data_IF_183625194250
#
_entry.id   IF_183625194250
#
_cell.length_a   1.000
_cell.length_b   1.000
_cell.length_c   1.000
_cell.angle_alpha   90.00
_cell.angle_beta   90.00
_cell.angle_gamma   90.00
#
_symmetry.space_group_name_H-M   'P 1'
#
loop_
_entity.id
_entity.type
_entity.pdbx_description
1 polymer ?
#
# COMPACT_ATOMS: atom_id res chain seq x y z
N UNK A 1 -32.31 -11.30 7.43
CA UNK A 1 -32.36 -10.15 8.02
C UNK A 1 -31.18 -9.60 6.96
N UNK A 2 -31.08 -8.69 6.52
CA UNK A 2 -30.49 -8.12 5.35
C UNK A 2 -29.60 -6.92 6.48
N UNK A 3 -28.47 -7.20 5.90
CA UNK A 3 -27.31 -6.46 6.93
C UNK A 3 -27.35 -4.62 6.04
N UNK A 4 -27.91 -3.94 6.88
CA UNK A 4 -27.57 -2.22 6.25
C UNK A 4 -26.55 -1.60 6.54
N UNK A 5 -25.58 -0.93 5.56
CA UNK A 5 -24.95 -0.48 5.82
C UNK A 5 -24.81 0.82 6.38
N UNK A 6 -24.36 0.61 7.61
CA UNK A 6 -24.37 1.93 8.01
C UNK A 6 -23.84 3.42 7.84
N UNK A 7 -22.56 3.43 7.37
CA UNK A 7 -21.54 4.23 7.04
C UNK A 7 -21.11 3.65 5.72
N UNK A 8 -20.53 4.65 4.61
CA UNK A 8 -19.68 4.34 3.40
C UNK A 8 -18.63 5.44 3.74
N UNK A 9 -17.38 5.34 3.32
CA UNK A 9 -16.37 6.30 2.62
C UNK A 9 -15.81 5.44 1.20
N UNK A 10 -15.30 6.21 0.46
CA UNK A 10 -14.73 6.23 -0.64
C UNK A 10 -13.86 6.62 -0.92
N UNK A 11 -12.75 5.76 -1.06
CA UNK A 11 -11.54 6.43 -1.13
C UNK A 11 -10.64 5.84 -2.51
N UNK A 12 -10.34 6.96 -3.53
CA UNK A 12 -10.37 6.66 -5.40
C UNK A 12 -8.52 6.10 -5.10
N UNK A 13 -8.25 4.99 -5.40
CA UNK A 13 -6.76 4.41 -5.32
C UNK A 13 -6.84 3.75 -6.64
N UNK A 14 -6.17 3.87 -7.77
CA UNK A 14 -6.21 3.48 -9.00
C UNK A 14 -5.20 2.15 -8.66
N UNK A 15 -6.41 1.00 -9.36
CA UNK A 15 -5.36 0.05 -9.59
C UNK A 15 -4.89 -1.14 -8.18
N UNK A 16 -5.75 -0.79 -7.42
CA UNK A 16 -5.16 -1.46 -5.86
C UNK A 16 -5.51 -2.76 -6.08
N UNK A 17 -4.57 -3.60 -5.89
CA UNK A 17 -4.25 -4.85 -5.79
C UNK A 17 -4.64 -5.44 -4.57
N UNK A 18 -4.29 -5.16 -3.68
CA UNK A 18 -4.72 -5.38 -1.90
C UNK A 18 -4.92 -4.38 -1.03
N UNK A 19 -6.15 -4.64 -0.06
CA UNK A 19 -6.01 -3.79 1.03
C UNK A 19 -6.27 -4.45 2.42
N UNK A 20 -5.39 -4.04 3.59
CA UNK A 20 -5.88 -5.11 4.37
C UNK A 20 -5.78 -3.96 5.21
N UNK A 21 -7.15 -4.99 6.03
CA UNK A 21 -7.80 -3.39 7.42
C UNK A 21 -6.83 -4.55 8.92
N UNK A 22 -5.89 -3.53 9.66
CA UNK A 22 -5.72 -3.81 11.17
C UNK A 22 -5.66 -2.94 12.05
N UNK A 23 -5.51 -2.80 13.36
CA UNK A 23 -5.17 -2.01 13.99
C UNK A 23 -3.73 -2.05 14.01
N UNK A 24 -2.95 -0.90 13.42
CA UNK A 24 -1.40 -0.74 13.29
C UNK A 24 -1.05 0.46 14.44
N UNK A 25 -1.53 0.97 14.75
CA UNK A 25 -1.32 1.96 15.79
C UNK A 25 -1.41 1.66 17.39
N UNK A 26 -2.18 0.28 17.30
CA UNK A 26 -2.38 -0.05 18.74
C UNK A 26 -3.34 0.90 19.54
N UNK A 27 -4.68 1.29 18.73
CA UNK A 27 -5.52 2.31 19.39
C UNK A 27 -6.98 1.50 19.42
N UNK A 28 -7.30 0.21 18.78
CA UNK A 28 -8.39 -0.34 18.86
C UNK A 28 -9.23 -0.49 17.59
N UNK A 29 -9.13 0.61 16.62
CA UNK A 29 -9.75 1.12 15.78
C UNK A 29 -8.74 0.39 14.39
N UNK A 30 -9.69 -0.43 12.84
CA UNK A 30 -8.96 -0.85 12.10
C UNK A 30 -8.57 0.49 11.06
N UNK A 31 -7.17 0.22 10.81
CA UNK A 31 -6.59 1.35 9.72
C UNK A 31 -6.67 0.30 8.33
N UNK A 32 -6.41 0.41 7.42
CA UNK A 32 -6.04 -0.14 6.18
C UNK A 32 -5.00 0.61 5.72
N UNK A 33 -3.87 -0.16 5.33
CA UNK A 33 -3.17 -0.67 4.17
C UNK A 33 -3.50 -0.91 2.84
N UNK A 34 -3.28 -0.41 1.99
CA UNK A 34 -3.17 -0.77 0.67
C UNK A 34 -2.66 -0.83 -0.46
N UNK A 35 -2.36 -1.25 -1.39
CA UNK A 35 -1.08 -1.31 -2.52
C UNK A 35 -1.40 -1.28 -3.46
N UNK A 36 -0.81 -0.77 -4.81
CA UNK A 36 -1.43 -0.75 -6.29
C UNK A 36 -0.05 -1.30 -6.94
N UNK A 37 -0.69 -2.29 -7.46
CA UNK A 37 0.06 -2.91 -9.03
C UNK A 37 1.14 -1.74 -9.79
N UNK A 38 -0.26 -1.10 -10.10
CA UNK A 38 0.21 0.00 -11.45
C UNK A 38 0.83 1.45 -11.07
N UNK A 39 1.19 1.79 -9.74
CA UNK A 39 1.04 3.12 -8.90
C UNK A 39 2.06 4.07 -9.71
N UNK A 40 3.40 3.32 -10.31
CA UNK A 40 4.54 4.28 -10.78
C UNK A 40 4.60 5.31 -11.81
N UNK A 41 3.86 4.55 -12.58
CA UNK A 41 4.36 4.68 -14.32
C UNK A 41 3.43 5.57 -15.59
N UNK A 42 2.63 5.58 -15.25
CA UNK A 42 1.02 5.85 -15.50
C UNK A 42 1.48 7.31 -16.07
N UNK A 43 1.17 8.42 -16.79
CA UNK A 43 1.50 9.87 -16.77
C UNK A 43 0.30 10.95 -15.99
N UNK A 44 -0.96 10.32 -15.57
CA UNK A 44 -1.93 10.32 -14.77
C UNK A 44 -1.97 10.02 -13.69
N UNK A 45 -0.99 8.94 -13.09
CA UNK A 45 -1.12 8.70 -11.77
C UNK A 45 0.25 9.76 -11.12
N UNK A 46 -0.33 10.00 -9.29
CA UNK A 46 0.60 10.10 -8.35
C UNK A 46 1.46 8.79 -7.94
N UNK A 47 2.97 8.85 -8.23
CA UNK A 47 3.65 7.47 -7.48
C UNK A 47 3.19 7.82 -6.26
N UNK A 48 2.61 8.31 -5.82
CA UNK A 48 2.69 8.61 -3.76
C UNK A 48 1.51 7.42 -3.71
N UNK A 49 0.49 7.03 -4.75
CA UNK A 49 -0.60 6.04 -4.41
C UNK A 49 -0.03 4.82 -4.33
N UNK A 50 1.32 4.33 -4.92
CA UNK A 50 1.32 2.72 -4.78
C UNK A 50 0.81 2.08 -3.79
N UNK A 51 1.68 2.73 -2.37
CA UNK A 51 0.93 2.28 -1.03
C UNK A 51 0.40 3.92 -0.08
N UNK A 52 -0.92 3.36 -0.27
CA UNK A 52 -1.70 4.53 0.93
C UNK A 52 -1.73 3.53 2.26
N UNK A 53 -1.46 3.96 3.46
CA UNK A 53 -1.99 4.09 4.86
C UNK A 53 -3.25 4.93 5.09
N UNK A 54 -4.28 4.35 5.38
CA UNK A 54 -5.33 5.26 5.89
C UNK A 54 -5.54 4.35 7.39
N UNK A 55 -4.90 5.55 7.97
CA UNK A 55 -5.30 5.72 9.78
C UNK A 55 -6.56 6.05 10.44
N UNK A 56 -7.64 5.06 10.71
CA UNK A 56 -8.51 5.64 11.53
C UNK A 56 -8.83 6.31 12.59
N UNK A 57 -9.37 7.44 12.54
CA UNK A 57 -9.38 8.49 13.93
C UNK A 57 -10.54 8.55 14.44
N UNK A 58 -10.93 7.06 14.53
CA UNK A 58 -12.68 6.53 15.38
C UNK A 58 -13.63 7.03 14.25
N UNK A 59 -14.56 6.10 14.22
CA UNK A 59 -16.01 6.04 13.42
C UNK A 59 -16.08 5.74 12.30
N UNK A 60 -14.65 5.53 11.67
CA UNK A 60 -14.41 5.47 10.03
C UNK A 60 -14.17 6.96 9.91
N UNK A 61 -13.20 6.98 10.19
CA UNK A 61 -12.39 8.57 9.64
C UNK A 61 -11.51 8.87 9.56
N UNK A 62 -10.75 8.62 8.04
CA UNK A 62 -9.52 7.97 7.77
C UNK A 62 -8.88 9.44 7.39
N UNK A 63 -7.57 9.73 7.71
CA UNK A 63 -6.26 10.29 7.30
C UNK A 63 -5.69 9.30 6.34
N UNK A 64 -5.03 9.85 4.89
CA UNK A 64 -4.33 9.24 4.60
C UNK A 64 -2.77 9.86 4.66
N UNK A 65 -2.13 8.95 4.81
CA UNK A 65 -0.63 9.06 4.31
C UNK A 65 -0.20 8.16 3.49
N UNK A 66 1.39 8.70 3.09
CA UNK A 66 2.07 8.16 1.93
C UNK A 66 3.32 7.72 2.38
N UNK A 67 3.95 6.66 1.63
CA UNK A 67 5.35 6.21 2.21
C UNK A 67 6.17 6.16 1.04
N UNK A 68 7.23 6.95 0.51
CA UNK A 68 8.08 7.43 0.29
C UNK A 68 9.00 6.63 -0.87
N UNK A 69 9.53 5.87 0.71
CA UNK A 69 10.48 4.70 0.00
C UNK A 69 9.45 3.39 -1.08
N UNK A 70 8.19 3.67 -1.02
CA UNK A 70 7.11 2.46 -1.74
C UNK A 70 6.98 3.56 -3.12
N UNK A 71 7.21 4.45 -3.70
CA UNK A 71 6.87 4.99 -4.11
C UNK A 71 6.75 4.61 -5.81
N UNK A 72 7.59 3.69 -5.98
CA UNK A 72 8.12 3.12 -7.19
C UNK A 72 8.23 1.08 -7.65
N UNK A 73 7.38 0.71 -6.43
CA UNK A 73 7.06 -0.86 -6.71
C UNK A 73 6.09 -0.90 -7.22
N UNK A 74 5.67 -1.88 -8.22
CA UNK A 74 4.57 -2.97 -8.68
C UNK A 74 4.38 -3.49 -7.29
N UNK A 75 3.42 -3.23 -6.62
CA UNK A 75 3.15 -4.51 -4.98
C UNK A 75 1.74 -5.39 -6.05
N UNK A 76 2.06 -6.39 -5.90
CA UNK A 76 1.35 -7.60 -6.12
C UNK A 76 0.72 -7.64 -4.75
N UNK A 77 1.30 -8.55 -3.72
CA UNK A 77 1.30 -9.08 -2.78
C UNK A 77 1.62 -8.13 -1.56
N UNK A 78 1.04 -8.50 -0.44
CA UNK A 78 1.00 -7.88 0.88
C UNK A 78 1.24 -8.59 2.07
N UNK A 79 1.82 -8.86 2.63
CA UNK A 79 1.33 -9.65 4.37
C UNK A 79 1.24 -8.43 5.45
N UNK A 80 0.43 -8.86 6.38
CA UNK A 80 0.71 -8.36 7.60
C UNK A 80 1.11 -9.08 8.96
N UNK A 81 1.96 -8.76 9.63
CA UNK A 81 2.35 -9.21 10.94
C UNK A 81 3.82 -8.82 11.84
N UNK A 82 3.96 -9.20 12.99
CA UNK A 82 4.92 -8.81 13.43
C UNK A 82 5.97 -9.84 13.26
N UNK A 83 6.64 -9.08 12.13
CA UNK A 83 7.81 -9.66 11.29
C UNK A 83 9.01 -9.81 12.09
N UNK A 84 9.52 -8.69 13.03
CA UNK A 84 11.10 -8.26 13.33
C UNK A 84 10.82 -8.65 14.87
N UNK A 85 9.52 -8.82 15.69
CA UNK A 85 9.57 -9.28 16.95
C UNK A 85 9.22 -8.44 17.83
N UNK A 86 9.09 -7.01 17.54
CA UNK A 86 8.57 -5.77 18.34
C UNK A 86 7.70 -5.83 18.88
N UNK A 87 6.41 -6.78 18.96
CA UNK A 87 5.33 -6.20 19.21
C UNK A 87 4.60 -5.85 18.04
N UNK A 88 4.99 -4.89 17.42
CA UNK A 88 3.94 -3.94 16.19
C UNK A 88 3.82 -4.84 14.95
N UNK A 89 3.33 -4.10 14.20
CA UNK A 89 2.58 -4.79 12.89
C UNK A 89 3.45 -4.09 11.84
N UNK A 90 4.39 -5.07 11.40
CA UNK A 90 5.29 -4.77 9.90
C UNK A 90 4.30 -5.46 8.64
N UNK A 91 4.54 -5.02 7.55
CA UNK A 91 4.24 -4.79 6.35
C UNK A 91 5.32 -5.77 5.25
N UNK A 92 4.99 -7.11 4.45
CA UNK A 92 6.36 -7.46 3.71
C UNK A 92 5.16 -6.82 2.33
N UNK A 93 5.52 -6.60 1.63
CA UNK A 93 5.29 -6.32 0.12
C UNK A 93 6.24 -6.77 -1.25
N UNK A 94 5.74 -7.71 -2.14
CA UNK A 94 6.28 -8.41 -3.25
C UNK A 94 5.92 -7.56 -4.78
N UNK A 95 6.69 -7.40 -5.52
CA UNK A 95 6.49 -6.68 -6.74
C UNK A 95 6.19 -7.87 -7.49
N UNK A 96 5.74 -7.58 -8.84
CA UNK A 96 4.86 -7.93 -10.20
C UNK A 96 5.78 -7.63 -11.52
N UNK A 97 6.52 -7.83 -12.35
CA UNK A 97 6.76 -6.92 -13.59
C UNK A 97 6.55 -8.04 -14.35
N UNK A 98 5.76 -7.70 -15.52
CA UNK A 98 5.01 -8.65 -16.13
C UNK A 98 6.02 -8.69 -17.32
N UNK A 99 6.85 -7.74 -18.26
CA UNK A 99 7.63 -8.48 -19.38
C UNK A 99 9.12 -6.88 -19.12
N UNK A 100 9.93 -6.91 -20.15
CA UNK A 100 10.87 -6.29 -20.19
C UNK A 100 10.65 -5.22 -20.91
N UNK A 101 8.91 -4.33 -21.08
CA UNK A 101 9.43 -3.30 -21.37
C UNK A 101 8.70 -2.67 -20.11
N UNK A 102 7.94 -3.37 -19.58
CA UNK A 102 7.48 -2.87 -17.96
C UNK A 102 8.69 -2.23 -17.27
N UNK A 103 9.65 -3.14 -17.56
CA UNK A 103 10.71 -3.40 -16.27
C UNK A 103 11.58 -1.62 -16.99
N UNK A 104 11.64 -1.53 -18.25
CA UNK A 104 12.53 -0.43 -18.94
C UNK A 104 12.03 0.78 -18.22
N UNK A 105 10.47 0.59 -18.36
CA UNK A 105 10.17 1.85 -17.91
C UNK A 105 9.92 2.05 -16.79
N UNK A 106 9.61 1.49 -15.61
CA UNK A 106 10.26 1.23 -14.03
C UNK A 106 11.53 2.03 -14.37
N UNK A 107 12.49 1.89 -14.67
CA UNK A 107 13.93 1.90 -14.84
C UNK A 107 14.15 3.19 -15.60
N UNK A 108 13.42 3.51 -16.12
CA UNK A 108 13.39 5.19 -16.66
C UNK A 108 12.59 6.13 -15.87
N UNK A 109 10.97 5.65 -15.51
CA UNK A 109 10.94 6.90 -14.58
C UNK A 109 11.83 6.56 -13.13
N UNK A 110 12.36 5.67 -12.50
CA UNK A 110 12.74 5.62 -11.26
C UNK A 110 14.68 6.34 -11.50
N UNK A 111 15.03 6.54 -12.43
CA UNK A 111 16.31 6.84 -12.75
C UNK A 111 17.23 5.54 -12.09
N UNK A 112 17.02 4.47 -11.60
CA UNK A 112 17.74 3.25 -11.15
C UNK A 112 16.94 1.88 -11.44
N UNK A 113 18.03 1.35 -11.72
CA UNK A 113 17.98 0.05 -11.93
C UNK A 113 17.63 -0.53 -10.79
N UNK A 114 17.51 -0.67 -9.62
CA UNK A 114 17.69 -1.35 -8.73
C UNK A 114 15.84 -1.29 -8.11
N UNK A 115 15.17 -2.11 -8.77
CA UNK A 115 13.89 -2.87 -8.23
C UNK A 115 13.62 -3.64 -6.97
N UNK A 116 13.14 -2.87 -6.25
CA UNK A 116 13.15 -3.94 -4.67
C UNK A 116 12.09 -5.37 -5.19
N UNK A 117 12.19 -6.30 -4.94
CA UNK A 117 11.58 -7.55 -5.58
C UNK A 117 10.70 -7.99 -4.31
N UNK A 118 10.78 -7.59 -3.18
CA UNK A 118 10.63 -7.83 -2.00
C UNK A 118 11.12 -6.77 -0.59
N UNK A 119 9.59 -5.77 0.00
CA UNK A 119 9.94 -4.86 0.44
C UNK A 119 9.33 -4.94 2.38
N UNK A 120 10.70 -5.04 3.22
CA UNK A 120 9.73 -5.23 4.53
C UNK A 120 9.91 -3.90 5.20
N UNK A 121 8.49 -3.45 5.24
CA UNK A 121 8.28 -2.04 5.95
C UNK A 121 8.41 -2.28 7.49
N UNK A 122 8.78 -1.57 8.18
CA UNK A 122 8.64 -1.90 10.09
C UNK A 122 7.96 -0.47 9.96
N UNK A 123 7.28 0.21 11.35
CA UNK A 123 6.77 1.22 11.56
C UNK A 123 6.74 2.23 10.59
N UNK A 124 5.44 2.60 10.76
CA UNK A 124 4.88 3.74 9.72
C UNK A 124 3.80 4.32 10.20
#
# INVERSE_FOLDING_TARGET
MERMILKKIFFPMYDCSKAMARDFDNDGDLDIIAASLFGSYQENKKPTESIVYLMNNGNMDFSASYIPEVMHGNWLTMEVGDFNKDNLLDVVLGTYVFDVQELMKIIEVNGNAKIPQVLLLTQF
#
